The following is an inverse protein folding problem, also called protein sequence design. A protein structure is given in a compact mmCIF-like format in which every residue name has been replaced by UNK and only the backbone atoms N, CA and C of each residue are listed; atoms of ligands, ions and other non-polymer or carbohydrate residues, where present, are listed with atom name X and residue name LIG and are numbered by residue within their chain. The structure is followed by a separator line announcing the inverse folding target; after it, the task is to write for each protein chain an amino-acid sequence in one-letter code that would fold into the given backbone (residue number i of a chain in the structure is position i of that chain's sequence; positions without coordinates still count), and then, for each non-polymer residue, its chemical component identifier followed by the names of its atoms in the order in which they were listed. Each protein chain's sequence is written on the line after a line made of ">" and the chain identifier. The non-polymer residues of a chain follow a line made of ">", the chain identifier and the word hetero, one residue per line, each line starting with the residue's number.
data_IF_173661067078
#
_entry.id   IF_173661067078
#
_cell.length_a   1.000
_cell.length_b   1.000
_cell.length_c   1.000
_cell.angle_alpha   90.00
_cell.angle_beta   90.00
_cell.angle_gamma   90.00
#
_symmetry.space_group_name_H-M   'P 1'
#
loop_
_entity.id
_entity.type
_entity.pdbx_description
1 polymer ?
#
# COMPACT_ATOMS: atom_id res chain seq x y z
N UNK A 1 -15.33 -28.71 -53.15
CA UNK A 1 -14.55 -27.80 -52.21
C UNK A 1 -15.10 -26.95 -51.09
N UNK A 2 -16.78 -26.70 -51.07
CA UNK A 2 -17.06 -25.65 -50.12
C UNK A 2 -17.55 -26.13 -48.81
N UNK A 3 -17.35 -27.27 -48.50
CA UNK A 3 -17.18 -28.01 -46.96
C UNK A 3 -16.04 -27.84 -46.16
N UNK A 4 -15.22 -27.50 -47.32
CA UNK A 4 -13.78 -27.43 -46.44
C UNK A 4 -13.14 -26.30 -45.72
N UNK A 5 -14.33 -24.90 -46.56
CA UNK A 5 -13.98 -23.56 -46.15
C UNK A 5 -14.91 -22.67 -45.11
N UNK A 6 -16.27 -23.64 -45.23
CA UNK A 6 -17.00 -23.43 -44.03
C UNK A 6 -16.19 -24.01 -42.96
N UNK A 7 -15.33 -25.23 -42.97
CA UNK A 7 -14.98 -25.59 -41.37
C UNK A 7 -13.89 -24.99 -40.70
N UNK A 8 -13.19 -24.38 -41.43
CA UNK A 8 -12.15 -23.03 -41.49
C UNK A 8 -12.77 -22.17 -40.33
N UNK A 9 -13.69 -21.51 -41.41
CA UNK A 9 -14.35 -20.39 -40.82
C UNK A 9 -14.79 -20.13 -39.17
N UNK A 10 -15.58 -21.21 -39.15
CA UNK A 10 -16.46 -21.96 -37.71
C UNK A 10 -15.07 -21.40 -36.72
N UNK A 11 -13.88 -22.32 -36.82
CA UNK A 11 -12.95 -22.43 -36.14
C UNK A 11 -12.03 -21.24 -35.68
N UNK A 12 -11.74 -20.17 -36.97
CA UNK A 12 -11.65 -19.16 -36.67
C UNK A 12 -12.35 -18.07 -35.66
N UNK A 13 -13.86 -18.15 -35.85
CA UNK A 13 -14.53 -17.40 -35.19
C UNK A 13 -14.84 -17.83 -33.51
N UNK A 14 -14.63 -19.21 -33.31
CA UNK A 14 -14.12 -19.92 -32.16
C UNK A 14 -13.27 -19.32 -31.14
N UNK A 15 -11.95 -19.58 -31.75
CA UNK A 15 -10.59 -19.03 -31.41
C UNK A 15 -10.70 -17.65 -30.93
N UNK A 16 -11.50 -17.07 -31.51
CA UNK A 16 -11.19 -15.12 -31.37
C UNK A 16 -12.02 -14.87 -30.38
N UNK A 17 -13.28 -15.83 -30.46
CA UNK A 17 -14.10 -15.25 -28.93
C UNK A 17 -13.24 -16.37 -27.65
N UNK A 18 -12.58 -17.21 -27.69
CA UNK A 18 -11.80 -17.80 -26.64
C UNK A 18 -10.85 -16.95 -26.02
N UNK A 19 -9.70 -16.07 -26.99
CA UNK A 19 -9.14 -15.28 -27.07
C UNK A 19 -9.63 -14.12 -26.31
N UNK A 20 -10.63 -13.24 -26.30
CA UNK A 20 -11.45 -12.49 -25.99
C UNK A 20 -11.96 -12.41 -24.97
N UNK A 21 -11.88 -13.85 -24.34
CA UNK A 21 -12.98 -14.57 -22.97
C UNK A 21 -11.24 -14.38 -22.20
N UNK A 22 -10.35 -14.94 -22.53
CA UNK A 22 -9.01 -14.74 -21.73
C UNK A 22 -9.22 -13.62 -21.49
N UNK A 23 -8.71 -12.73 -22.57
CA UNK A 23 -8.05 -11.08 -22.49
C UNK A 23 -9.10 -10.34 -21.09
N UNK A 24 -10.45 -10.74 -21.49
CA UNK A 24 -11.54 -10.00 -20.50
C UNK A 24 -11.19 -10.71 -19.05
N UNK A 25 -10.84 -11.62 -18.90
CA UNK A 25 -10.56 -12.48 -17.43
C UNK A 25 -9.53 -12.05 -17.15
N UNK A 26 -8.17 -11.51 -17.86
CA UNK A 26 -7.33 -11.09 -17.61
C UNK A 26 -7.35 -9.75 -17.16
N UNK A 27 -8.27 -8.83 -17.73
CA UNK A 27 -8.28 -7.23 -16.92
C UNK A 27 -8.99 -7.60 -16.01
N UNK A 28 -9.91 -8.61 -15.51
CA UNK A 28 -11.11 -8.55 -14.25
C UNK A 28 -9.94 -8.96 -13.35
N UNK A 29 -9.08 -9.93 -13.51
CA UNK A 29 -8.19 -10.54 -12.48
C UNK A 29 -7.35 -9.25 -12.15
N UNK A 30 -6.59 -8.74 -12.70
CA UNK A 30 -5.74 -7.31 -12.45
C UNK A 30 -6.55 -6.25 -11.88
N UNK A 31 -7.89 -5.76 -11.89
CA UNK A 31 -9.28 -4.39 -11.47
C UNK A 31 -9.33 -5.55 -9.88
N UNK A 32 -9.26 -6.70 -10.00
CA UNK A 32 -9.77 -7.49 -8.51
C UNK A 32 -8.24 -7.42 -7.92
N UNK A 33 -7.51 -7.53 -8.28
CA UNK A 33 -5.78 -7.43 -7.55
C UNK A 33 -5.66 -5.95 -7.42
N UNK A 34 -5.66 -4.99 -7.71
CA UNK A 34 -5.58 -3.04 -7.74
C UNK A 34 -6.55 -3.26 -6.14
N UNK A 35 -7.83 -3.70 -6.31
CA UNK A 35 -9.13 -3.84 -5.55
C UNK A 35 -8.19 -4.00 -4.48
N UNK A 36 -7.83 -4.85 -4.06
CA UNK A 36 -7.34 -6.34 -2.60
C UNK A 36 -5.82 -5.52 -2.63
N UNK A 37 -4.63 -4.75 -3.57
CA UNK A 37 -3.66 -3.93 -2.70
C UNK A 37 -4.31 -2.50 -2.68
N UNK A 38 -5.22 -1.96 -2.95
CA UNK A 38 -6.14 -0.32 -2.37
C UNK A 38 -6.39 -0.50 -0.98
N UNK A 39 -6.70 -1.77 -0.57
CA UNK A 39 -7.51 -1.91 0.79
C UNK A 39 -5.88 -2.08 1.60
N UNK A 40 -4.87 -2.49 1.56
CA UNK A 40 -3.59 -2.44 2.27
C UNK A 40 -3.20 -1.35 3.47
N UNK A 41 -3.34 -0.29 2.71
CA UNK A 41 -3.32 0.78 3.35
C UNK A 41 -3.80 0.95 4.02
N UNK A 42 -5.60 0.80 4.59
CA UNK A 42 -6.69 0.96 5.34
C UNK A 42 -5.91 -0.69 6.61
N UNK A 43 -5.75 -1.06 6.13
CA UNK A 43 -5.42 -2.52 6.80
C UNK A 43 -4.00 -2.48 8.10
N UNK A 44 -2.78 -1.49 7.31
CA UNK A 44 -1.64 -1.06 7.61
C UNK A 44 -2.57 -0.05 9.42
N UNK A 45 -3.38 1.24 8.43
CA UNK A 45 -3.52 1.84 9.13
C UNK A 45 -4.86 1.27 10.12
N UNK A 46 -5.05 0.53 10.60
CA UNK A 46 -5.66 -0.46 11.41
C UNK A 46 -5.61 -1.31 12.44
N UNK A 47 -4.22 -1.70 12.06
CA UNK A 47 -2.92 -2.21 12.66
C UNK A 47 -2.68 -1.16 13.67
N UNK A 48 -2.20 0.03 13.19
CA UNK A 48 -1.38 0.74 13.65
C UNK A 48 -2.38 1.70 14.81
N UNK A 49 -3.86 1.54 14.82
CA UNK A 49 -4.66 2.34 15.67
C UNK A 49 -5.05 0.76 16.38
N UNK A 50 -4.69 -0.26 16.49
CA UNK A 50 -4.75 -1.56 17.32
C UNK A 50 -3.68 -0.95 18.18
N UNK A 51 -2.71 -1.49 17.84
CA UNK A 51 -1.45 -1.13 18.47
C UNK A 51 -1.37 0.34 19.45
N UNK A 52 -1.78 1.70 18.47
CA UNK A 52 -1.56 2.78 19.81
C UNK A 52 -2.96 2.51 20.88
N UNK A 53 -3.90 2.01 20.52
CA UNK A 53 -4.91 1.20 21.84
C UNK A 53 -4.27 0.51 22.49
N UNK A 54 -3.22 -0.06 22.48
CA UNK A 54 -2.29 -1.13 23.70
C UNK A 54 -1.01 -0.61 24.22
N UNK A 55 -0.32 0.59 23.38
CA UNK A 55 0.31 1.73 23.56
C UNK A 55 -0.48 2.78 25.03
N UNK A 56 -1.27 2.62 24.30
CA UNK A 56 -2.52 3.88 25.16
C UNK A 56 -2.64 2.83 26.59
N UNK A 57 -2.41 1.71 27.06
CA UNK A 57 -2.62 0.85 27.73
C UNK A 57 -1.65 0.20 28.39
N UNK A 58 -0.29 1.02 28.49
CA UNK A 58 1.06 1.01 28.89
C UNK A 58 1.25 -0.74 28.49
N UNK A 59 1.44 -1.08 27.41
CA UNK A 59 1.49 -2.62 26.95
C UNK A 59 1.27 -3.37 27.78
N UNK A 60 -0.12 -3.44 28.68
CA UNK A 60 -0.31 -4.12 29.72
C UNK A 60 0.15 -6.10 29.83
N UNK A 61 0.70 -6.32 28.53
CA UNK A 61 1.08 -7.73 28.01
C UNK A 61 2.46 -7.87 27.78
N UNK A 62 3.14 -6.85 28.31
CA UNK A 62 4.77 -6.91 28.51
C UNK A 62 5.42 -7.01 29.52
N UNK A 63 6.37 -7.27 29.87
CA UNK A 63 7.05 -7.63 30.96
C UNK A 63 7.74 -6.19 31.73
N UNK A 64 7.88 -6.03 32.57
CA UNK A 64 7.57 -4.10 33.54
C UNK A 64 9.42 -3.66 32.35
N UNK A 65 9.61 -2.46 32.39
CA UNK A 65 10.53 -1.86 31.54
C UNK A 65 11.92 -2.06 32.43
N UNK A 66 12.21 -2.11 34.13
CA UNK A 66 12.78 -2.99 35.03
C UNK A 66 13.47 -3.54 34.61
N UNK A 67 12.92 -4.83 34.39
CA UNK A 67 13.10 -6.50 34.10
C UNK A 67 13.78 -6.58 32.83
N UNK A 68 13.40 -5.41 31.42
CA UNK A 68 13.57 -5.31 30.64
C UNK A 68 15.46 -4.70 30.69
N UNK A 69 15.43 -3.50 31.21
CA UNK A 69 16.60 -2.53 31.22
C UNK A 69 18.00 -3.44 31.91
N UNK A 70 17.26 -4.28 33.49
CA UNK A 70 18.47 -5.25 33.83
C UNK A 70 19.00 -5.98 32.79
N UNK A 71 18.11 -6.74 32.09
CA UNK A 71 18.89 -7.83 30.56
C UNK A 71 19.67 -7.22 29.52
N UNK A 72 18.58 -5.66 29.04
CA UNK A 72 19.09 -5.48 27.77
C UNK A 72 20.13 -4.24 28.28
N UNK A 73 20.51 -3.61 29.27
CA UNK A 73 21.14 -2.27 29.30
C UNK A 73 19.96 -1.10 29.20
N UNK A 74 20.40 0.00 29.55
CA UNK A 74 19.82 1.18 29.99
C UNK A 74 19.13 1.60 28.03
N UNK A 75 17.70 2.26 28.39
CA UNK A 75 17.34 2.43 27.30
C UNK A 75 17.61 3.86 27.22
N UNK A 76 17.70 4.54 25.86
CA UNK A 76 18.12 5.52 25.54
C UNK A 76 17.32 6.82 25.77
N UNK A 77 18.20 7.83 26.05
CA UNK A 77 17.28 8.86 26.56
C UNK A 77 16.06 9.30 25.82
N UNK A 78 15.00 9.89 26.11
CA UNK A 78 13.95 10.17 25.62
C UNK A 78 13.79 11.24 24.65
N UNK A 79 15.01 12.37 25.02
CA UNK A 79 15.41 13.31 24.05
C UNK A 79 15.83 12.70 22.45
N UNK A 80 16.51 11.87 23.33
CA UNK A 80 17.32 10.85 21.68
C UNK A 80 16.33 10.47 20.90
N UNK A 81 15.06 9.61 21.65
CA UNK A 81 13.91 8.94 20.75
C UNK A 81 13.43 9.58 20.03
N UNK A 82 13.22 11.42 20.28
CA UNK A 82 12.45 12.02 19.92
C UNK A 82 12.88 12.87 18.47
N UNK A 83 14.34 13.08 18.89
CA UNK A 83 14.96 13.29 17.46
C UNK A 83 14.88 12.56 16.42
N UNK A 84 15.27 11.22 16.57
CA UNK A 84 14.90 9.90 16.00
C UNK A 84 13.78 9.92 15.05
N UNK A 85 12.66 10.18 15.84
CA UNK A 85 11.12 10.19 15.88
C UNK A 85 10.68 11.34 14.30
N UNK A 86 11.58 12.59 15.32
CA UNK A 86 11.06 13.92 13.85
C UNK A 86 12.00 13.98 12.56
N UNK A 87 13.63 13.30 12.93
CA UNK A 87 14.06 13.07 11.48
C UNK A 87 13.17 11.70 10.99
N UNK A 88 12.71 10.57 11.38
CA UNK A 88 11.80 9.71 10.61
C UNK A 88 10.82 10.29 10.06
N UNK A 89 9.75 10.96 10.84
CA UNK A 89 8.37 10.95 10.30
C UNK A 89 9.02 12.23 9.06
N UNK A 90 9.96 13.01 9.18
CA UNK A 90 10.25 14.17 7.95
C UNK A 90 10.75 13.25 6.40
N UNK A 91 11.44 12.19 6.82
CA UNK A 91 12.34 11.56 5.92
C UNK A 91 10.91 11.22 5.26
N UNK A 92 10.14 10.01 6.09
CA UNK A 92 8.74 9.25 5.73
C UNK A 92 8.11 10.07 4.66
N UNK A 93 7.68 11.45 5.12
CA UNK A 93 6.75 12.43 4.37
C UNK A 93 7.32 12.93 3.07
N UNK A 94 8.74 13.41 3.18
CA UNK A 94 9.21 13.31 2.11
C UNK A 94 9.38 12.18 0.80
N UNK A 95 9.93 11.05 1.21
CA UNK A 95 10.01 9.90 0.87
C UNK A 95 8.30 9.60 -0.44
N UNK A 96 7.37 10.19 1.10
CA UNK A 96 6.12 9.48 0.35
C UNK A 96 5.57 10.33 -0.80
N UNK A 97 5.68 11.34 -0.21
CA UNK A 97 5.68 12.83 -1.70
C UNK A 97 5.82 12.40 -2.38
N UNK A 98 7.65 12.41 -2.52
CA UNK A 98 8.52 12.03 -3.47
C UNK A 98 8.16 11.08 -4.74
N UNK A 99 7.44 9.63 -4.03
CA UNK A 99 7.33 8.62 -5.17
C UNK A 99 6.11 9.20 -5.35
N UNK A 100 5.06 9.63 -5.14
CA UNK A 100 3.79 10.56 -5.46
C UNK A 100 3.72 10.66 -6.52
N UNK A 101 5.04 11.46 -6.80
CA UNK A 101 5.48 12.40 -8.07
C UNK A 101 6.13 11.24 -9.68
N UNK A 102 6.65 10.04 -8.99
CA UNK A 102 7.76 9.01 -9.93
C UNK A 102 7.03 8.13 -9.61
N UNK A 103 5.27 8.05 -9.51
CA UNK A 103 4.66 6.53 -10.27
C UNK A 103 4.99 5.34 -9.11
N UNK A 104 6.09 5.46 -8.70
CA UNK A 104 6.95 3.81 -8.45
C UNK A 104 6.06 2.98 -7.07
N UNK A 105 6.09 2.17 -7.72
CA UNK A 105 4.97 0.70 -7.20
C UNK A 105 5.90 0.75 -5.61
N UNK A 106 5.41 0.96 -4.03
CA UNK A 106 6.29 0.26 -2.90
C UNK A 106 5.63 -0.87 -2.60
N UNK A 107 5.87 -1.36 -1.53
CA UNK A 107 4.63 -2.52 -0.99
C UNK A 107 5.29 -2.08 0.47
N UNK A 108 4.95 -1.21 1.41
CA UNK A 108 5.96 -0.70 2.20
C UNK A 108 4.86 -0.44 3.25
N UNK A 109 4.01 -0.05 3.65
CA UNK A 109 2.93 0.79 4.31
C UNK A 109 2.99 -0.28 6.00
N UNK A 110 3.49 -1.39 5.94
CA UNK A 110 3.79 -2.21 7.05
C UNK A 110 4.77 -1.98 7.52
N UNK A 111 5.80 -1.88 6.97
CA UNK A 111 7.19 -1.43 7.64
C UNK A 111 7.03 -0.04 8.69
N UNK A 112 6.19 1.36 8.15
CA UNK A 112 5.82 2.11 9.05
C UNK A 112 5.48 1.63 10.18
N UNK A 113 4.34 1.23 9.79
CA UNK A 113 3.75 0.28 10.88
C UNK A 113 5.16 -0.09 12.47
N UNK A 114 5.89 -1.42 12.11
CA UNK A 114 6.88 -2.14 12.41
C UNK A 114 7.81 -0.62 13.25
N UNK A 115 7.99 -0.12 12.48
CA UNK A 115 9.10 1.30 13.46
C UNK A 115 8.65 1.89 13.57
N UNK A 116 7.07 2.58 13.55
CA UNK A 116 6.27 3.26 14.66
C UNK A 116 6.04 2.16 15.91
N UNK A 117 5.84 1.41 16.16
CA UNK A 117 5.62 -0.12 16.75
C UNK A 117 7.25 0.32 18.07
N UNK A 118 8.29 0.18 17.30
CA UNK A 118 9.63 0.47 17.78
C UNK A 118 9.27 2.00 18.92
N UNK A 119 9.18 2.68 17.82
CA UNK A 119 8.97 4.01 18.86
C UNK A 119 8.19 3.97 20.36
N UNK A 120 7.33 3.10 20.25
CA UNK A 120 6.31 3.37 21.11
C UNK A 120 6.77 2.32 22.33
N UNK A 121 7.70 0.86 21.60
CA UNK A 121 8.50 0.24 22.66
C UNK A 121 9.62 0.69 23.52
N UNK A 122 10.53 1.81 22.53
CA UNK A 122 11.47 2.41 23.35
C UNK A 122 11.37 3.81 24.34
N UNK A 123 9.77 4.36 23.83
CA UNK A 123 9.37 5.41 25.29
C UNK A 123 8.91 4.67 26.31
N UNK A 124 8.19 3.34 26.06
CA UNK A 124 8.30 2.23 26.84
C UNK A 124 9.02 1.83 27.86
N UNK A 125 10.38 1.62 27.45
CA UNK A 125 11.67 1.05 28.10
C UNK A 125 11.80 2.46 28.32
N UNK A 126 11.85 3.58 28.20
CA UNK A 126 12.63 4.92 29.01
C UNK A 126 11.50 5.66 29.90
N UNK A 127 9.97 4.50 30.13
CA UNK A 127 9.27 5.18 30.92
C UNK A 127 8.62 6.58 30.51
N UNK A 128 8.86 6.69 29.67
CA UNK A 128 8.17 8.51 29.16
C UNK A 128 7.20 8.33 27.87
N UNK A 129 6.66 7.22 28.72
CA UNK A 129 5.33 6.53 26.57
C UNK A 129 4.10 7.43 27.09
N UNK A 130 4.01 7.88 28.19
CA UNK A 130 2.57 8.57 28.52
C UNK A 130 2.67 10.05 28.21
N UNK A 131 4.30 10.52 28.39
CA UNK A 131 4.62 12.08 27.83
C UNK A 131 4.33 12.09 26.39
N UNK A 132 4.96 11.05 25.64
CA UNK A 132 5.42 10.89 24.36
C UNK A 132 4.17 10.24 23.41
N UNK A 133 3.35 9.44 24.09
CA UNK A 133 2.02 9.06 23.33
C UNK A 133 1.61 9.63 21.80
N UNK A 134 1.36 10.83 22.10
CA UNK A 134 0.43 11.98 21.05
C UNK A 134 1.72 11.72 20.29
N UNK A 135 3.03 12.25 20.50
CA UNK A 135 3.94 12.59 19.63
C UNK A 135 4.07 11.59 18.10
N UNK A 136 3.96 10.23 18.99
CA UNK A 136 4.62 8.79 18.03
C UNK A 136 2.69 8.69 17.35
N UNK A 137 1.84 8.70 17.91
CA UNK A 137 0.46 8.64 17.33
C UNK A 137 0.28 9.68 16.23
N UNK A 138 0.56 10.74 16.46
CA UNK A 138 0.24 12.13 15.31
C UNK A 138 1.49 11.87 14.41
N UNK A 139 2.63 11.26 14.31
CA UNK A 139 3.74 10.79 13.31
C UNK A 139 3.23 9.96 12.69
N UNK A 140 2.42 8.90 13.27
CA UNK A 140 1.64 7.56 12.85
C UNK A 140 0.83 7.57 12.14
N UNK A 141 -0.21 8.50 12.71
CA UNK A 141 -1.16 8.89 11.55
C UNK A 141 -1.22 9.32 10.52
N UNK A 142 -0.34 10.26 10.71
CA UNK A 142 0.07 11.33 9.47
C UNK A 142 0.82 10.50 8.47
N UNK A 143 1.89 9.73 8.68
CA UNK A 143 2.46 8.69 7.49
C UNK A 143 1.79 8.16 6.72
N UNK A 144 0.75 7.10 7.84
CA UNK A 144 -0.29 6.53 7.40
C UNK A 144 -1.16 6.55 6.61
N UNK A 145 -1.82 7.62 7.06
CA UNK A 145 -2.75 8.43 6.05
C UNK A 145 -2.25 8.74 4.75
N UNK A 146 -1.29 9.56 4.51
CA UNK A 146 -0.51 10.09 3.51
C UNK A 146 -0.16 8.52 2.20
N UNK A 147 0.63 7.47 3.05
CA UNK A 147 0.73 6.05 2.31
C UNK A 147 -0.75 5.92 1.49
N UNK A 148 -1.79 5.68 2.64
CA UNK A 148 -3.30 4.64 2.40
C UNK A 148 -4.10 5.92 1.30
N UNK A 149 -3.64 7.22 1.34
CA UNK A 149 -3.81 8.08 0.05
C UNK A 149 -3.55 7.86 -0.83
N UNK A 150 -2.03 8.02 -0.86
CA UNK A 150 -1.37 7.74 -2.38
C UNK A 150 -1.79 5.93 -2.74
N UNK A 151 -1.66 5.11 -1.69
CA UNK A 151 -1.92 3.39 -2.79
C UNK A 151 -3.44 3.49 -3.48
N UNK A 152 -4.50 4.47 -2.63
CA UNK A 152 -5.62 4.53 -3.05
C UNK A 152 -5.85 5.07 -4.50
N UNK A 153 -4.75 6.77 -4.47
CA UNK A 153 -5.14 7.37 -5.88
C UNK A 153 -4.14 6.29 -7.12
N UNK A 154 -3.47 6.26 -6.60
CA UNK A 154 -2.86 5.08 -7.86
C UNK A 154 -3.74 3.55 -8.22
N UNK A 155 -4.04 3.78 -7.19
CA UNK A 155 -4.97 2.11 -7.17
C UNK A 155 -6.71 2.55 -8.50
N UNK A 156 -6.97 3.39 -7.74
CA UNK A 156 -7.94 4.16 -8.52
C UNK A 156 -7.80 4.90 -9.61
N UNK A 157 -6.79 5.35 -10.50
CA UNK A 157 -6.46 5.56 -11.31
C UNK A 157 -5.77 4.40 -12.37
N UNK A 158 -5.58 3.47 -11.84
CA UNK A 158 -4.90 2.66 -12.73
C UNK A 158 -6.49 1.38 -13.14
N UNK A 159 -7.23 1.49 -12.03
CA UNK A 159 -8.57 0.93 -12.22
C UNK A 159 -9.68 1.46 -12.94
N UNK A 160 -9.50 2.82 -13.14
CA UNK A 160 -10.17 3.66 -14.40
C UNK A 160 -9.13 3.31 -15.65
N UNK A 161 -8.30 3.17 -15.92
CA UNK A 161 -7.83 3.08 -16.73
C UNK A 161 -7.82 1.51 -18.04
N UNK A 162 -7.83 0.20 -16.74
CA UNK A 162 -8.72 -1.02 -17.04
C UNK A 162 -9.62 -1.19 -17.00
N UNK A 163 -10.41 -0.40 -16.93
CA UNK A 163 -11.98 -0.32 -16.70
C UNK A 163 -12.50 0.08 -18.17
N UNK A 164 -12.03 1.39 -18.56
CA UNK A 164 -11.71 1.42 -19.61
C UNK A 164 -11.49 0.71 -21.15
N UNK A 165 -10.43 0.22 -20.69
CA UNK A 165 -9.94 -1.22 -21.65
C UNK A 165 -11.12 -2.13 -21.94
N UNK A 166 -11.66 -2.91 -20.97
CA UNK A 166 -12.58 -3.66 -20.81
C UNK A 166 -13.92 -3.28 -21.64
N UNK A 167 -14.13 -2.24 -21.28
CA UNK A 167 -15.62 -1.44 -22.28
C UNK A 167 -15.12 -1.23 -23.34
N UNK A 168 -13.86 -1.11 -23.64
CA UNK A 168 -13.36 -1.07 -25.26
C UNK A 168 -13.72 -2.46 -26.32
N UNK A 169 -12.75 -3.29 -24.96
CA UNK A 169 -13.10 -4.40 -25.79
C UNK A 169 -14.22 -5.42 -25.53
N UNK A 170 -15.00 -4.38 -24.93
CA UNK A 170 -16.36 -5.25 -24.75
C UNK A 170 -17.46 -5.07 -25.92
N UNK A 171 -16.95 -3.33 -26.40
CA UNK A 171 -17.81 -2.87 -27.73
C UNK A 171 -17.23 -3.06 -29.07
N UNK A 172 -15.95 -3.06 -28.91
CA UNK A 172 -15.35 -3.41 -30.32
C UNK A 172 -14.59 -5.09 -30.73
N UNK A 173 -14.72 -6.20 -29.71
CA UNK A 173 -13.84 -7.27 -29.77
C UNK A 173 -12.36 -7.25 -29.75
N UNK A 174 -11.81 -6.17 -29.61
CA UNK A 174 -10.62 -5.57 -29.33
C UNK A 174 -9.38 -5.36 -28.47
N UNK A 175 -8.50 -5.31 -28.23
CA UNK A 175 -7.81 -4.18 -27.10
C UNK A 175 -7.46 -2.85 -28.07
N UNK A 176 -7.78 -1.80 -27.18
CA UNK A 176 -7.30 -0.58 -27.39
C UNK A 176 -6.20 -0.72 -28.01
N UNK A 177 -5.75 0.55 -29.12
CA UNK A 177 -4.12 0.92 -29.96
C UNK A 177 -3.41 1.19 -28.19
N UNK A 178 -2.57 0.59 -27.94
CA UNK A 178 -1.59 0.86 -27.01
C UNK A 178 -1.28 2.59 -27.38
N UNK A 179 -1.66 3.03 -26.80
CA UNK A 179 -1.07 4.74 -27.29
C UNK A 179 0.19 4.89 -26.27
N UNK A 180 0.92 5.55 -27.00
CA UNK A 180 2.41 5.21 -26.32
C UNK A 180 2.52 6.64 -25.36
N UNK A 181 2.54 6.22 -24.23
CA UNK A 181 2.60 6.94 -23.29
C UNK A 181 4.08 7.78 -23.53
N UNK A 182 4.80 7.81 -24.91
CA UNK A 182 5.98 9.13 -24.91
C UNK A 182 5.29 10.30 -25.73
N UNK A 183 4.58 9.83 -26.05
CA UNK A 183 3.71 11.81 -26.65
C UNK A 183 3.34 12.82 -25.51
N UNK A 184 3.52 12.50 -24.36
CA UNK A 184 3.10 13.42 -23.54
C UNK A 184 4.47 14.18 -22.01
N UNK A 185 5.41 14.04 -22.68
CA UNK A 185 6.46 15.09 -22.44
C UNK A 185 7.70 15.80 -22.89
N UNK A 186 6.79 15.60 -24.59
CA UNK A 186 7.35 16.79 -25.38
C UNK A 186 6.72 18.15 -25.25
#
# INVERSE_FOLDING_TARGET
>A
MEQAENNKTGTMGERARDAQGELRQGLLDEIGRLKRFSNRGLWALSLFLLLSTAAWRDFWFLPRPQEVVATLGAAPKPLMISLVLVLYTFSAIILSLSRMMGGVRHPSSFCHVGYLAGFYLFYYFAEALQDNYWAVFGAGFTILCLESYRIWTFCSDQIGKRSEQLAFLERNGRMPPEEDEESLYD
#
